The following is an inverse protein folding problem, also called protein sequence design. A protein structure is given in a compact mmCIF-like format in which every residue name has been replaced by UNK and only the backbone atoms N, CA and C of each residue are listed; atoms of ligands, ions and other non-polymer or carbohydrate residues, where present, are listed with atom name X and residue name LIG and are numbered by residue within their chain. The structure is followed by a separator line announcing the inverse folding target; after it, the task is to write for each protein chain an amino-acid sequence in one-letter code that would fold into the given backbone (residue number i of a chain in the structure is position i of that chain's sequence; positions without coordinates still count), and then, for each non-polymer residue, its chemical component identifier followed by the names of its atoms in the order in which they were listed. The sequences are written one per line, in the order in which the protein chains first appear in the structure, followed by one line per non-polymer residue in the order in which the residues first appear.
data_IF_732439330464
#
_entry.id   IF_732439330464
#
_cell.length_a   1.000
_cell.length_b   1.000
_cell.length_c   1.000
_cell.angle_alpha   90.00
_cell.angle_beta   90.00
_cell.angle_gamma   90.00
#
_symmetry.space_group_name_H-M   'P 1'
#
loop_
_entity.id
_entity.type
_entity.pdbx_description
1 polymer ?
#
# COMPACT_ATOMS: atom_id res chain seq x y z
N UNK A 1 59.07 18.87 -17.69
CA UNK A 1 58.49 19.27 -16.19
C UNK A 1 56.74 18.61 -16.67
N UNK A 2 57.15 17.42 -16.33
CA UNK A 2 55.78 16.32 -16.30
C UNK A 2 55.25 16.67 -15.35
N UNK A 3 54.22 16.97 -14.69
CA UNK A 3 53.04 17.14 -13.48
C UNK A 3 52.46 15.49 -13.51
N UNK A 4 52.83 15.12 -12.78
CA UNK A 4 51.39 14.22 -12.30
C UNK A 4 50.71 14.70 -11.50
N UNK A 5 49.55 14.35 -12.12
CA UNK A 5 48.23 14.66 -11.30
C UNK A 5 47.79 13.05 -10.80
N UNK A 6 47.78 13.39 -9.14
CA UNK A 6 47.64 12.49 -8.26
C UNK A 6 46.26 11.96 -8.78
N UNK A 7 45.92 11.09 -9.40
CA UNK A 7 44.63 10.17 -9.85
C UNK A 7 44.29 9.30 -8.95
N UNK A 8 44.05 10.74 -7.37
CA UNK A 8 43.36 9.60 -6.60
C UNK A 8 41.74 8.88 -7.14
N UNK A 9 41.39 7.58 -6.78
CA UNK A 9 39.98 6.91 -7.05
C UNK A 9 38.87 8.05 -6.63
N UNK A 10 38.03 8.76 -7.43
CA UNK A 10 37.21 9.43 -6.91
C UNK A 10 36.23 8.48 -5.64
N UNK A 11 35.91 8.65 -4.83
CA UNK A 11 35.02 7.68 -3.67
C UNK A 11 33.67 7.90 -4.11
N UNK A 12 33.30 6.86 -3.92
CA UNK A 12 31.37 6.07 -4.10
C UNK A 12 30.79 6.85 -3.13
N UNK A 13 31.06 7.33 -2.38
CA UNK A 13 30.10 8.00 -1.10
C UNK A 13 31.68 9.34 -0.55
N UNK A 14 30.66 10.08 -0.42
CA UNK A 14 31.71 11.35 -0.14
C UNK A 14 30.80 12.34 1.01
N UNK A 15 30.77 12.06 2.16
CA UNK A 15 29.87 13.02 3.04
C UNK A 15 30.85 14.10 3.96
N UNK A 16 30.49 15.17 3.63
CA UNK A 16 30.72 16.22 4.18
C UNK A 16 29.89 17.63 4.85
N UNK A 17 29.96 17.32 6.18
CA UNK A 17 29.55 18.28 7.24
C UNK A 17 28.15 17.78 7.46
N UNK A 18 27.46 16.75 7.11
CA UNK A 18 26.19 16.55 7.34
C UNK A 18 25.05 16.17 8.50
N UNK A 19 24.89 16.74 8.78
CA UNK A 19 23.45 17.17 9.89
C UNK A 19 22.52 16.59 9.92
N UNK A 20 21.57 15.89 11.00
CA UNK A 20 20.38 15.35 10.89
C UNK A 20 19.55 15.55 12.51
N UNK A 21 18.27 15.72 11.80
CA UNK A 21 17.52 15.74 13.11
C UNK A 21 16.23 15.26 12.70
N UNK A 22 15.71 14.39 14.22
CA UNK A 22 14.44 14.13 14.23
C UNK A 22 13.50 15.35 14.61
N UNK A 23 11.87 14.73 14.62
CA UNK A 23 10.79 15.47 15.01
C UNK A 23 10.96 17.23 14.35
N UNK A 24 9.88 17.91 14.89
CA UNK A 24 9.13 19.76 14.73
C UNK A 24 9.15 20.13 15.89
N UNK A 25 9.50 21.71 15.23
CA UNK A 25 9.58 22.57 16.70
C UNK A 25 10.38 22.37 17.81
N UNK A 26 9.56 22.10 18.75
CA UNK A 26 10.32 22.30 20.13
C UNK A 26 10.62 20.30 20.49
N UNK A 27 10.57 19.84 19.56
CA UNK A 27 10.52 18.51 19.56
C UNK A 27 11.94 17.51 18.96
N UNK A 28 12.35 18.96 18.33
CA UNK A 28 13.25 18.60 17.54
C UNK A 28 14.54 18.30 18.07
N UNK A 29 15.59 16.93 17.93
CA UNK A 29 16.54 16.42 18.32
C UNK A 29 17.28 16.37 17.25
N UNK A 30 18.87 16.71 16.89
CA UNK A 30 19.83 16.25 16.50
C UNK A 30 20.28 14.95 16.80
N UNK A 31 20.56 13.82 15.87
CA UNK A 31 21.53 12.83 15.93
C UNK A 31 22.53 11.93 14.94
N UNK A 32 22.69 13.27 13.83
CA UNK A 32 23.84 13.86 13.38
C UNK A 32 24.31 15.09 13.35
N UNK A 33 26.00 14.95 13.69
CA UNK A 33 26.74 16.22 13.70
C UNK A 33 27.87 16.28 12.96
N UNK A 34 27.43 17.25 12.26
CA UNK A 34 28.74 17.28 11.45
C UNK A 34 29.98 16.33 10.62
N UNK A 35 29.26 15.01 10.17
CA UNK A 35 29.85 14.14 10.09
C UNK A 35 30.67 13.93 8.50
N UNK A 36 31.52 13.52 8.68
CA UNK A 36 32.77 13.52 7.09
C UNK A 36 32.80 11.98 7.24
N UNK A 37 32.63 11.47 6.30
CA UNK A 37 32.86 10.25 5.89
C UNK A 37 33.07 10.07 4.34
N UNK A 38 34.28 8.82 3.84
CA UNK A 38 34.66 8.69 2.59
C UNK A 38 34.54 7.15 2.30
N UNK A 39 33.73 6.88 1.18
CA UNK A 39 33.69 5.30 1.04
C UNK A 39 34.55 5.52 -0.75
N UNK A 40 35.30 4.31 -0.90
CA UNK A 40 36.40 4.29 -1.86
C UNK A 40 36.09 2.97 -2.79
N UNK A 41 36.16 3.05 -3.89
CA UNK A 41 36.00 1.62 -4.60
C UNK A 41 36.66 0.09 -4.00
N UNK A 42 35.89 -0.80 -3.87
CA UNK A 42 36.09 -1.95 -3.52
C UNK A 42 36.91 -1.99 -1.78
N UNK A 43 36.80 -0.91 -1.03
CA UNK A 43 36.98 -0.74 0.39
C UNK A 43 35.70 -1.82 1.21
N UNK A 44 36.50 -2.60 2.26
CA UNK A 44 35.10 -2.68 2.96
C UNK A 44 35.17 -1.95 4.35
N UNK A 45 34.29 -1.18 4.81
CA UNK A 45 34.44 -0.34 5.76
C UNK A 45 33.48 0.00 7.46
N UNK A 46 34.09 -0.75 8.28
CA UNK A 46 32.62 -1.21 9.62
C UNK A 46 32.71 0.10 9.99
N UNK A 47 31.52 0.26 10.79
CA UNK A 47 30.80 1.51 11.65
C UNK A 47 30.65 1.28 12.69
N UNK A 48 31.31 1.16 13.82
CA UNK A 48 30.72 0.62 15.32
C UNK A 48 30.81 2.07 16.00
N UNK A 49 29.84 1.39 16.86
CA UNK A 49 29.23 2.59 18.16
C UNK A 49 27.93 2.52 18.94
N UNK A 50 28.13 3.03 19.88
CA UNK A 50 26.59 2.90 21.04
C UNK A 50 25.40 2.47 19.99
N UNK A 51 24.27 2.14 20.78
CA UNK A 51 23.10 1.96 20.57
C UNK A 51 22.65 3.33 20.28
N UNK A 52 21.77 4.07 19.56
CA UNK A 52 21.13 5.18 19.11
C UNK A 52 21.99 6.40 18.91
N UNK A 53 23.53 5.98 18.57
CA UNK A 53 24.51 6.71 18.00
C UNK A 53 24.08 7.55 16.39
N UNK A 54 22.90 7.04 16.04
CA UNK A 54 22.63 7.34 14.51
C UNK A 54 23.45 6.73 13.38
N UNK A 55 23.78 5.46 13.88
CA UNK A 55 24.30 4.28 12.54
C UNK A 55 23.89 4.49 11.68
N UNK A 56 22.11 3.74 11.66
CA UNK A 56 21.03 3.50 10.61
C UNK A 56 20.80 4.64 10.21
N UNK A 57 20.66 5.73 10.74
CA UNK A 57 20.65 6.94 10.35
C UNK A 57 21.39 7.61 9.25
N UNK A 58 23.24 7.17 9.56
CA UNK A 58 23.97 7.33 8.26
C UNK A 58 23.84 5.98 7.06
N UNK A 59 23.37 5.74 7.74
CA UNK A 59 22.92 4.22 6.52
C UNK A 59 21.60 4.57 5.85
N UNK A 60 21.21 4.80 6.21
CA UNK A 60 19.30 5.40 5.30
C UNK A 60 19.48 6.26 4.22
N UNK A 61 20.38 7.48 5.12
CA UNK A 61 21.15 8.59 3.77
C UNK A 61 21.61 8.18 2.90
N UNK A 62 23.01 7.53 3.14
CA UNK A 62 23.67 7.23 2.19
C UNK A 62 22.93 6.31 1.20
N UNK A 63 21.82 5.53 1.47
CA UNK A 63 20.89 4.39 1.26
C UNK A 63 19.86 5.51 0.14
N UNK A 64 19.67 6.33 -0.46
CA UNK A 64 18.71 7.07 -0.50
C UNK A 64 17.36 7.02 0.23
N UNK A 65 17.10 6.47 1.51
CA UNK A 65 16.00 6.09 2.14
C UNK A 65 15.10 6.96 2.67
N UNK A 66 16.13 8.11 3.29
CA UNK A 66 15.86 9.41 4.18
C UNK A 66 16.23 10.63 2.80
N UNK A 67 15.23 11.51 3.17
CA UNK A 67 16.16 12.87 2.51
C UNK A 67 17.13 13.86 3.88
N UNK A 68 18.19 13.98 2.78
CA UNK A 68 19.21 14.84 3.44
C UNK A 68 18.79 16.36 3.49
N UNK A 69 18.81 16.68 4.59
CA UNK A 69 18.27 17.84 5.42
C UNK A 69 19.35 18.99 5.45
N UNK A 70 20.81 18.78 5.91
CA UNK A 70 22.28 19.61 5.79
C UNK A 70 23.17 18.45 5.88
N UNK A 71 24.27 20.02 5.31
CA UNK A 71 25.16 19.09 5.01
C UNK A 71 25.52 18.68 3.23
N UNK A 72 26.62 18.12 3.06
CA UNK A 72 26.70 17.39 1.91
C UNK A 72 27.08 15.88 1.77
N UNK A 73 26.15 14.83 0.89
CA UNK A 73 26.06 13.72 0.82
C UNK A 73 26.01 13.21 -0.82
N UNK A 74 27.13 12.98 -1.38
CA UNK A 74 27.06 12.90 -2.56
C UNK A 74 27.27 11.06 -2.53
N UNK A 75 26.60 10.18 -3.43
CA UNK A 75 26.72 8.97 -3.43
C UNK A 75 26.40 8.50 -5.09
N UNK A 76 27.40 7.99 -5.80
CA UNK A 76 28.27 7.47 -6.98
C UNK A 76 27.89 8.45 -7.77
N UNK A 77 28.46 9.73 -7.35
CA UNK A 77 28.46 10.71 -8.13
C UNK A 77 27.18 11.65 -8.44
N UNK A 78 26.11 11.36 -7.27
CA UNK A 78 24.89 11.98 -7.27
C UNK A 78 24.63 12.65 -6.21
N UNK A 79 24.36 14.40 -6.08
CA UNK A 79 24.05 14.90 -4.85
C UNK A 79 22.80 14.96 -4.70
N UNK A 80 23.00 14.22 -3.20
CA UNK A 80 21.69 14.00 -2.31
C UNK A 80 20.82 14.83 -1.71
N UNK A 81 21.42 16.60 -1.50
CA UNK A 81 20.40 17.13 -0.84
C UNK A 81 19.60 17.76 -1.46
N UNK A 82 18.10 18.15 -1.63
CA UNK A 82 17.42 18.21 -2.30
C UNK A 82 17.15 17.30 -3.44
N UNK A 83 17.78 16.14 -3.79
CA UNK A 83 17.57 15.51 -4.47
C UNK A 83 16.26 15.36 -5.42
N UNK A 84 15.71 14.84 -6.65
CA UNK A 84 14.46 14.57 -6.89
C UNK A 84 14.03 12.84 -6.60
N UNK A 85 12.90 12.54 -6.32
CA UNK A 85 12.79 11.03 -5.74
C UNK A 85 13.35 10.41 -6.66
N UNK A 86 13.10 10.68 -8.56
CA UNK A 86 13.78 9.91 -9.72
C UNK A 86 15.63 9.50 -9.55
N UNK A 87 15.97 10.83 -8.75
CA UNK A 87 17.61 10.51 -8.63
C UNK A 87 17.80 9.51 -7.32
N UNK A 88 17.27 9.76 -6.48
CA UNK A 88 17.05 9.04 -5.52
C UNK A 88 16.75 7.10 -5.86
N UNK A 89 15.84 7.36 -6.11
CA UNK A 89 15.46 6.03 -7.40
C UNK A 89 16.79 5.01 -8.16
N UNK A 90 17.35 5.93 -8.75
CA UNK A 90 18.70 5.88 -9.48
C UNK A 90 19.41 4.85 -8.82
N UNK A 91 19.67 6.20 -7.70
CA UNK A 91 21.13 5.75 -7.01
C UNK A 91 21.16 4.40 -6.13
N UNK A 92 19.57 4.12 -5.37
CA UNK A 92 19.55 3.03 -5.06
C UNK A 92 19.24 1.77 -5.78
N UNK A 93 19.05 1.59 -6.90
CA UNK A 93 19.39 0.88 -8.35
C UNK A 93 20.35 0.17 -8.54
N UNK A 94 21.46 0.89 -7.94
CA UNK A 94 23.00 0.96 -8.27
C UNK A 94 23.79 0.62 -6.72
N UNK A 95 22.82 0.58 -5.86
CA UNK A 95 23.23 -0.16 -4.11
C UNK A 95 22.57 -1.78 -4.06
N UNK A 96 23.41 -2.50 -3.17
CA UNK A 96 22.48 -3.46 -2.41
C UNK A 96 22.38 -2.95 -0.96
N UNK A 97 21.15 -3.25 -0.47
CA UNK A 97 20.88 -2.68 0.66
C UNK A 97 20.44 -4.46 1.58
N UNK A 98 21.45 -4.40 2.75
CA UNK A 98 21.36 -6.01 3.68
C UNK A 98 20.77 -5.04 5.17
N UNK A 99 19.58 -5.45 5.74
CA UNK A 99 18.70 -5.30 6.70
C UNK A 99 19.07 -6.24 7.85
N UNK A 100 19.06 -5.48 9.40
CA UNK A 100 19.16 -6.52 10.35
C UNK A 100 18.27 -7.62 10.41
N UNK A 101 17.03 -7.10 10.04
CA UNK A 101 15.84 -8.40 9.55
C UNK A 101 15.91 -8.31 8.26
N UNK A 102 16.32 -9.90 7.69
CA UNK A 102 16.51 -10.76 6.69
C UNK A 102 15.70 -9.80 5.32
N UNK A 103 14.52 -9.24 6.09
CA UNK A 103 13.27 -8.79 5.14
C UNK A 103 13.07 -9.45 3.31
N UNK A 104 12.64 -10.99 3.37
CA UNK A 104 12.73 -11.63 2.70
C UNK A 104 11.04 -11.71 2.94
N UNK A 105 10.71 -11.78 1.55
CA UNK A 105 9.05 -12.12 1.02
C UNK A 105 9.11 -13.20 1.29
N UNK A 106 8.03 -13.31 1.97
CA UNK A 106 7.29 -15.08 2.92
C UNK A 106 6.58 -15.74 1.70
N UNK A 107 5.69 -15.03 1.03
CA UNK A 107 5.41 -15.90 -0.29
C UNK A 107 6.44 -16.16 -1.44
N UNK A 108 7.53 -15.63 -1.53
CA UNK A 108 8.46 -16.11 -2.65
C UNK A 108 9.91 -16.74 -2.41
N UNK A 109 10.17 -17.76 -2.87
CA UNK A 109 10.88 -18.73 -2.87
C UNK A 109 12.04 -17.73 -2.70
N UNK A 110 13.53 -18.47 -2.11
CA UNK A 110 15.12 -17.94 -2.18
C UNK A 110 15.25 -17.19 -3.59
N UNK A 111 14.98 -17.97 -4.89
CA UNK A 111 15.42 -17.92 -5.71
C UNK A 111 14.56 -16.98 -6.35
N UNK A 112 13.29 -16.49 -6.51
CA UNK A 112 12.15 -15.30 -6.57
C UNK A 112 12.77 -14.37 -5.77
N UNK A 113 12.91 -14.67 -4.26
CA UNK A 113 13.81 -13.38 -3.81
C UNK A 113 14.66 -12.70 -3.74
N UNK A 114 15.60 -13.57 -4.84
CA UNK A 114 17.02 -12.88 -5.38
C UNK A 114 16.48 -12.04 -6.68
N UNK A 115 15.54 -13.01 -7.69
CA UNK A 115 15.39 -12.63 -9.09
C UNK A 115 14.50 -11.22 -8.81
N UNK A 116 14.17 -10.48 -7.54
CA UNK A 116 13.78 -8.99 -7.44
C UNK A 116 15.11 -8.17 -7.79
N UNK A 117 16.12 -8.46 -7.05
CA UNK A 117 17.29 -7.61 -7.50
C UNK A 117 17.59 -7.94 -8.85
N UNK A 118 17.56 -9.22 -9.63
CA UNK A 118 17.85 -9.21 -11.09
C UNK A 118 16.84 -8.34 -11.87
N UNK A 119 15.52 -8.37 -11.65
CA UNK A 119 14.27 -7.66 -12.19
C UNK A 119 14.78 -6.17 -12.33
N UNK A 120 16.06 -5.40 -11.69
CA UNK A 120 15.97 -4.06 -11.72
C UNK A 120 17.34 -3.96 -12.67
N UNK A 121 17.77 -5.38 -13.38
CA UNK A 121 19.01 -4.97 -14.30
C UNK A 121 18.17 -4.83 -15.52
N UNK A 122 18.93 -3.79 -16.42
CA UNK A 122 17.62 -3.83 -18.06
C UNK A 122 18.09 -4.97 -18.86
N UNK A 123 17.64 -5.22 -19.84
CA UNK A 123 17.87 -5.80 -20.66
C UNK A 123 17.95 -7.29 -20.44
N UNK A 124 17.45 -8.28 -19.36
CA UNK A 124 17.33 -9.44 -18.73
C UNK A 124 16.20 -10.07 -18.96
N UNK A 125 15.76 -11.26 -20.09
CA UNK A 125 14.56 -11.75 -20.29
C UNK A 125 14.48 -12.57 -18.66
N UNK A 126 13.01 -12.51 -18.34
CA UNK A 126 12.44 -13.48 -17.24
C UNK A 126 13.29 -14.71 -17.17
N UNK A 127 13.81 -15.79 -17.93
CA UNK A 127 14.34 -16.44 -18.03
C UNK A 127 16.15 -16.45 -17.11
N UNK A 128 16.66 -15.71 -18.18
CA UNK A 128 18.17 -14.82 -17.73
C UNK A 128 18.02 -14.28 -15.72
N UNK A 129 16.86 -13.45 -15.70
CA UNK A 129 17.09 -13.37 -14.37
C UNK A 129 17.20 -14.59 -13.29
N UNK A 130 15.85 -15.59 -13.16
CA UNK A 130 16.05 -16.77 -12.85
C UNK A 130 17.20 -17.43 -12.65
N UNK A 131 17.80 -17.26 -13.65
CA UNK A 131 19.30 -18.20 -13.85
C UNK A 131 20.32 -17.60 -13.12
N UNK A 132 20.22 -16.46 -13.17
CA UNK A 132 21.28 -15.14 -12.43
C UNK A 132 20.91 -15.56 -11.21
N UNK A 133 19.96 -15.74 -10.76
CA UNK A 133 19.36 -15.50 -9.28
C UNK A 133 19.73 -17.14 -8.45
N UNK A 134 19.41 -18.36 -9.25
CA UNK A 134 19.96 -19.31 -9.42
C UNK A 134 21.21 -19.27 -8.71
N UNK A 135 22.38 -19.09 -9.89
CA UNK A 135 23.69 -18.91 -9.55
C UNK A 135 24.54 -18.26 -8.50
N UNK A 136 23.77 -16.72 -8.55
CA UNK A 136 24.07 -16.25 -6.75
C UNK A 136 24.17 -17.07 -6.10
N UNK A 137 22.65 -17.94 -5.67
CA UNK A 137 22.38 -18.62 -4.83
C UNK A 137 23.69 -19.86 -4.66
N UNK A 138 24.13 -20.17 -5.63
CA UNK A 138 25.03 -21.43 -5.77
C UNK A 138 26.22 -21.00 -5.02
N UNK A 139 26.68 -19.46 -6.08
CA UNK A 139 27.71 -18.97 -4.81
C UNK A 139 28.35 -18.71 -3.44
N UNK A 140 26.38 -18.42 -2.74
CA UNK A 140 26.22 -18.50 -1.52
C UNK A 140 26.23 -19.67 -0.33
N UNK A 141 26.64 -21.35 -1.60
CA UNK A 141 26.50 -22.48 -1.32
C UNK A 141 24.93 -22.74 -0.51
N UNK A 142 23.90 -22.23 -1.48
CA UNK A 142 22.17 -22.44 -1.53
C UNK A 142 21.67 -23.11 -2.44
N UNK A 143 22.92 -23.77 -3.44
CA UNK A 143 22.03 -23.88 -4.76
C UNK A 143 21.03 -25.18 -5.04
N UNK A 144 20.76 -25.95 -3.91
CA UNK A 144 19.71 -26.86 -3.70
C UNK A 144 18.80 -26.73 -2.47
N UNK A 145 18.71 -24.85 -2.59
CA UNK A 145 17.56 -24.21 -1.87
C UNK A 145 16.76 -23.23 -2.29
N UNK A 146 16.98 -22.91 -3.70
CA UNK A 146 16.18 -22.24 -4.77
C UNK A 146 15.00 -22.37 -4.84
N UNK A 147 14.52 -23.23 -4.55
CA UNK A 147 13.18 -23.68 -4.45
C UNK A 147 12.67 -23.41 -3.03
N UNK A 148 12.73 -23.38 -2.32
CA UNK A 148 12.47 -23.37 -0.89
C UNK A 148 12.16 -21.90 -0.04
N UNK A 149 10.77 -21.52 0.78
CA UNK A 149 10.67 -20.58 1.28
C UNK A 149 11.61 -20.26 2.27
N UNK A 150 11.85 -18.91 2.47
CA UNK A 150 11.92 -18.40 3.96
C UNK A 150 11.47 -19.40 5.77
N UNK A 151 10.65 -19.42 5.18
CA UNK A 151 9.90 -20.27 6.35
C UNK A 151 11.25 -22.09 6.63
N UNK A 152 11.41 -22.32 5.57
CA UNK A 152 11.87 -23.34 5.52
C UNK A 152 13.49 -23.18 5.13
N UNK A 153 13.93 -22.12 5.49
CA UNK A 153 15.04 -21.81 6.17
C UNK A 153 15.92 -21.71 7.34
N UNK A 154 17.39 -21.98 7.38
CA UNK A 154 17.78 -21.53 8.97
C UNK A 154 18.14 -19.36 8.85
N UNK A 155 18.17 -19.42 9.61
CA UNK A 155 18.73 -17.99 10.08
C UNK A 155 19.35 -17.44 9.29
N UNK A 156 20.83 -18.25 9.40
CA UNK A 156 22.29 -17.54 8.27
C UNK A 156 21.89 -18.37 6.95
N UNK A 157 20.82 -18.87 6.52
CA UNK A 157 20.38 -19.23 5.17
C UNK A 157 19.88 -18.01 4.57
N UNK A 158 18.87 -17.29 5.26
CA UNK A 158 17.76 -16.34 5.38
C UNK A 158 19.19 -15.52 4.71
N UNK A 159 20.09 -14.80 5.94
CA UNK A 159 20.90 -13.86 5.72
C UNK A 159 21.87 -14.36 4.51
N UNK A 160 22.11 -15.74 3.80
CA UNK A 160 22.84 -15.53 2.71
C UNK A 160 21.77 -15.19 1.47
N UNK A 161 20.60 -15.67 1.80
CA UNK A 161 19.26 -14.79 0.25
C UNK A 161 19.52 -13.75 0.73
N UNK A 162 19.40 -12.61 1.14
CA UNK A 162 19.46 -11.58 1.38
C UNK A 162 20.75 -10.98 0.90
N UNK A 163 21.77 -10.80 1.15
CA UNK A 163 22.75 -11.30 0.55
C UNK A 163 23.04 -11.21 -0.84
N UNK A 164 22.46 -12.48 -1.13
CA UNK A 164 22.59 -12.99 -3.18
C UNK A 164 21.68 -11.87 -3.60
N UNK A 165 20.64 -11.59 -2.72
CA UNK A 165 19.35 -10.39 -3.43
C UNK A 165 19.68 -8.88 -3.36
N UNK A 166 20.61 -8.45 -2.46
CA UNK A 166 21.61 -7.44 -2.73
C UNK A 166 22.30 -7.21 -3.48
N UNK A 167 22.69 -8.39 -4.00
CA UNK A 167 23.98 -8.31 -5.67
C UNK A 167 23.39 -8.66 -6.76
N UNK A 168 22.52 -9.36 -6.80
CA UNK A 168 22.03 -9.14 -7.72
C UNK A 168 21.69 -8.70 -8.73
N UNK A 169 21.23 -6.77 -8.71
CA UNK A 169 21.69 -5.52 -9.24
C UNK A 169 22.75 -5.55 -9.79
N UNK A 170 23.75 -6.11 -9.46
CA UNK A 170 25.56 -5.50 -9.73
C UNK A 170 25.44 -3.88 -8.75
N UNK A 171 25.60 -4.14 -7.34
CA UNK A 171 25.75 -2.88 -6.77
C UNK A 171 26.73 -2.33 -7.04
N UNK A 172 27.35 -1.32 -7.18
CA UNK A 172 28.86 -0.44 -6.86
C UNK A 172 28.70 -0.50 -4.84
N UNK A 173 27.86 -0.57 -4.61
CA UNK A 173 27.86 -0.39 -2.88
C UNK A 173 26.64 -1.18 -1.93
N UNK A 174 27.41 -1.54 -1.41
CA UNK A 174 26.35 -2.96 -0.06
C UNK A 174 26.75 -1.96 0.95
N UNK A 175 25.66 -1.44 0.95
CA UNK A 175 25.38 -1.26 2.78
C UNK A 175 24.51 -2.17 3.66
N UNK A 176 24.99 -2.47 4.37
CA UNK A 176 24.38 -3.74 5.94
C UNK A 176 24.24 -3.07 7.08
N UNK A 177 23.36 -3.44 7.35
CA UNK A 177 22.66 -2.78 9.02
C UNK A 177 22.30 -4.31 9.84
N UNK A 178 23.62 -4.35 10.74
CA UNK A 178 23.77 -4.97 11.96
C UNK A 178 23.35 -6.87 11.09
N UNK A 179 24.53 -7.25 9.69
CA UNK A 179 23.54 -8.34 9.32
C UNK A 179 24.25 -9.94 10.35
N UNK A 180 24.67 -9.54 11.28
CA UNK A 180 24.95 -10.32 11.90
C UNK A 180 23.84 -10.79 13.61
N UNK A 181 23.11 -9.57 13.88
CA UNK A 181 22.30 -9.57 14.82
C UNK A 181 21.54 -10.81 15.37
N UNK A 182 20.78 -11.34 14.46
CA UNK A 182 19.92 -12.86 14.82
C UNK A 182 20.88 -14.47 14.71
N UNK A 183 22.54 -13.82 14.37
CA UNK A 183 22.66 -15.20 14.01
C UNK A 183 23.75 -15.53 15.26
N UNK A 184 24.26 -16.92 15.37
CA UNK A 184 24.84 -17.18 16.42
C UNK A 184 26.91 -16.94 16.02
N UNK A 185 27.40 -16.58 17.32
CA UNK A 185 28.85 -16.44 16.59
C UNK A 185 29.87 -16.75 15.39
N UNK A 186 29.43 -18.18 15.55
CA UNK A 186 30.40 -19.09 14.60
C UNK A 186 29.44 -18.46 12.56
N UNK A 187 27.84 -18.73 12.35
CA UNK A 187 27.46 -18.33 11.95
C UNK A 187 27.37 -16.80 11.16
N UNK A 188 27.28 -16.41 11.89
CA UNK A 188 27.70 -14.64 12.27
C UNK A 188 28.74 -14.84 10.82
N UNK A 189 29.81 -14.72 11.88
CA UNK A 189 31.16 -14.95 10.66
C UNK A 189 31.63 -15.55 9.48
N UNK A 190 30.71 -16.48 9.62
CA UNK A 190 30.93 -17.05 8.27
C UNK A 190 29.94 -16.48 6.94
N UNK A 191 29.28 -15.90 7.34
CA UNK A 191 28.31 -15.11 6.66
C UNK A 191 28.91 -13.76 6.54
N UNK A 192 29.74 -12.96 7.05
CA UNK A 192 30.76 -11.29 6.79
C UNK A 192 31.77 -11.91 6.48
N UNK A 193 32.48 -13.05 6.20
CA UNK A 193 33.59 -13.49 5.19
C UNK A 193 32.80 -13.95 4.16
N UNK A 194 31.74 -14.67 3.91
CA UNK A 194 31.33 -14.75 2.99
C UNK A 194 30.58 -13.24 1.74
N UNK A 195 30.14 -12.21 2.89
CA UNK A 195 30.05 -10.91 2.29
C UNK A 195 31.07 -9.92 1.60
N UNK A 196 32.22 -10.08 2.54
CA UNK A 196 33.57 -9.55 2.35
C UNK A 196 34.77 -10.12 0.75
N UNK A 197 34.21 -11.90 0.65
CA UNK A 197 34.64 -12.84 -0.76
C UNK A 197 33.70 -11.87 -1.66
N UNK A 198 32.42 -11.81 -1.54
CA UNK A 198 31.79 -11.82 -2.69
C UNK A 198 31.63 -10.42 -2.95
N UNK A 199 31.89 -9.27 -2.02
CA UNK A 199 31.99 -7.97 -2.08
C UNK A 199 33.43 -7.63 -3.21
N UNK A 200 34.28 -8.39 -2.56
CA UNK A 200 35.49 -8.34 -3.37
C UNK A 200 35.68 -8.52 -5.19
N UNK A 201 35.05 -10.29 -5.17
CA UNK A 201 34.99 -10.79 -6.18
C UNK A 201 33.83 -9.88 -7.12
N UNK A 202 32.76 -9.18 -6.78
CA UNK A 202 32.18 -8.36 -7.60
C UNK A 202 32.53 -6.77 -7.46
N UNK A 203 34.01 -6.22 -6.81
CA UNK A 203 34.28 -5.21 -7.35
C UNK A 203 33.69 -3.96 -6.32
N UNK A 204 32.41 -4.49 -5.20
CA UNK A 204 31.82 -3.54 -4.31
C UNK A 204 32.39 -3.25 -3.16
N UNK A 205 32.09 -1.61 -3.01
CA UNK A 205 32.30 -1.62 -1.88
C UNK A 205 31.29 -1.51 -0.78
N UNK A 206 31.95 -2.24 0.74
CA UNK A 206 30.75 -2.51 1.77
C UNK A 206 31.04 -1.35 2.97
N UNK A 207 30.16 -0.75 3.14
CA UNK A 207 29.67 -0.21 4.56
C UNK A 207 28.75 -0.89 5.14
N UNK A 208 29.32 -1.66 6.41
CA UNK A 208 28.47 -2.52 7.54
C UNK A 208 28.50 -1.63 8.73
N UNK A 209 27.24 -1.75 9.38
CA UNK A 209 27.35 -0.82 10.60
C UNK A 209 26.76 -2.31 11.46
N UNK A 210 27.85 -2.20 12.67
CA UNK A 210 27.52 -3.59 13.40
C UNK A 210 27.89 -3.11 15.02
N UNK A 211 27.92 -3.69 16.27
CA UNK A 211 28.26 -3.25 17.42
C UNK A 211 28.56 -4.46 17.71
N UNK A 212 28.95 -5.75 16.67
CA UNK A 212 29.52 -6.97 16.98
C UNK A 212 31.13 -6.77 16.92
N UNK A 213 31.84 -6.72 18.01
CA UNK A 213 33.27 -7.32 18.19
C UNK A 213 33.97 -7.96 17.53
N UNK A 214 33.38 -9.18 17.30
CA UNK A 214 34.09 -10.72 16.69
C UNK A 214 34.31 -10.62 15.39
N UNK A 215 33.79 -9.44 14.39
CA UNK A 215 33.88 -9.47 13.19
C UNK A 215 34.76 -7.62 12.69
N UNK A 216 35.08 -7.42 13.44
CA UNK A 216 35.68 -5.81 13.27
C UNK A 216 37.07 -6.34 12.56
N UNK A 217 37.96 -7.58 12.68
CA UNK A 217 39.21 -7.51 12.00
C UNK A 217 38.92 -8.31 10.49
N UNK A 218 37.15 -8.48 10.12
CA UNK A 218 37.53 -8.47 8.53
C UNK A 218 37.28 -7.63 7.85
N UNK A 219 37.00 -6.11 8.62
CA UNK A 219 37.23 -5.09 7.47
C UNK A 219 38.42 -4.52 7.14
N UNK A 220 38.48 -3.42 6.57
CA UNK A 220 39.36 -3.13 5.73
C UNK A 220 39.97 -1.79 6.31
N UNK A 221 39.11 -1.65 6.97
CA UNK A 221 39.26 0.27 7.68
C UNK A 221 37.69 0.11 8.71
N UNK A 222 37.97 0.49 9.84
CA UNK A 222 37.04 0.80 11.40
C UNK A 222 36.71 2.12 11.47
N UNK A 223 35.52 2.46 11.82
CA UNK A 223 35.16 3.96 12.00
C UNK A 223 34.50 3.65 12.98
N UNK A 224 34.72 4.52 14.08
CA UNK A 224 34.05 4.71 15.43
C UNK A 224 32.86 5.88 15.58
N UNK A 225 31.78 5.82 15.62
CA UNK A 225 31.04 6.85 16.31
C UNK A 225 30.98 7.11 17.35
N UNK A 226 31.18 8.05 17.79
CA UNK A 226 31.29 8.82 19.26
C UNK A 226 30.00 8.89 19.23
N UNK A 227 29.16 8.89 20.39
CA UNK A 227 27.71 9.29 20.63
C UNK A 227 27.30 10.22 22.25
N UNK A 228 27.37 11.44 22.16
CA UNK A 228 27.13 11.94 23.15
C UNK A 228 25.81 11.44 23.52
N UNK A 229 25.28 10.75 24.53
CA UNK A 229 24.18 10.93 25.00
C UNK A 229 24.14 11.52 25.96
N UNK A 230 23.35 13.12 25.68
CA UNK A 230 23.58 13.92 26.68
C UNK A 230 21.70 13.92 26.88
N UNK A 231 21.24 13.78 27.82
CA UNK A 231 19.53 13.79 27.96
C UNK A 231 19.17 15.04 29.23
N UNK A 232 18.45 15.91 28.92
CA UNK A 232 18.77 16.99 29.95
C UNK A 232 17.21 17.73 30.07
N UNK A 233 16.92 17.16 31.79
CA UNK A 233 15.82 17.53 32.16
C UNK A 233 15.81 18.46 33.10
N UNK A 234 15.75 19.83 33.11
CA UNK A 234 16.00 20.91 34.18
C UNK A 234 17.12 20.62 34.94
N UNK A 235 18.14 20.82 34.04
CA UNK A 235 19.69 20.61 34.36
C UNK A 235 20.43 19.39 35.49
N UNK A 236 19.69 18.05 35.38
CA UNK A 236 19.61 17.65 35.67
C UNK A 236 19.56 16.21 34.84
N UNK A 237 20.27 15.26 34.37
CA UNK A 237 20.51 14.32 33.08
C UNK A 237 19.39 12.60 33.83
N UNK A 238 18.73 12.16 33.24
CA UNK A 238 17.67 11.32 33.71
C UNK A 238 17.23 9.93 32.36
N UNK A 239 17.06 8.99 32.92
CA UNK A 239 17.07 7.69 31.91
C UNK A 239 16.07 7.15 32.22
N UNK A 240 14.85 7.42 31.28
CA UNK A 240 13.27 6.52 31.30
C UNK A 240 12.89 5.11 30.61
N UNK A 241 11.87 4.61 31.67
CA UNK A 241 12.12 3.23 31.30
C UNK A 241 10.71 2.81 31.00
N UNK A 242 9.69 3.53 30.46
CA UNK A 242 8.57 2.95 30.02
C UNK A 242 7.28 4.12 29.92
N UNK A 243 6.67 3.45 29.08
CA UNK A 243 5.51 4.26 29.11
C UNK A 243 3.88 3.71 28.85
N UNK A 244 2.94 4.48 29.66
CA UNK A 244 1.45 3.83 29.83
C UNK A 244 0.27 4.60 28.85
N UNK A 245 -0.69 3.98 28.72
CA UNK A 245 -1.72 4.50 27.88
C UNK A 245 -2.87 4.58 28.84
N UNK A 246 -3.31 5.96 28.85
CA UNK A 246 -4.40 6.18 29.31
C UNK A 246 -6.33 5.98 28.65
N UNK A 247 -6.83 5.06 28.74
CA UNK A 247 -8.19 4.76 27.74
C UNK A 247 -9.16 5.87 27.53
N UNK A 248 -10.26 5.68 26.74
CA UNK A 248 -10.74 6.36 26.43
C UNK A 248 -12.63 6.61 26.95
N UNK A 249 -12.97 7.92 27.40
CA UNK A 249 -14.19 8.28 27.36
C UNK A 249 -15.15 8.82 26.45
N UNK A 250 -16.45 7.67 26.74
CA UNK A 250 -17.47 8.15 25.34
C UNK A 250 -18.64 9.42 25.81
N UNK A 251 -18.52 10.29 25.18
CA UNK A 251 -19.56 11.27 25.70
C UNK A 251 -20.78 10.93 24.30
N UNK A 252 -21.85 10.91 24.64
CA UNK A 252 -23.18 10.45 24.01
C UNK A 252 -23.69 11.99 23.56
N UNK A 253 -23.87 12.13 22.38
CA UNK A 253 -25.44 13.41 22.39
C UNK A 253 -26.48 12.57 22.13
N UNK A 254 -27.11 12.66 22.98
CA UNK A 254 -28.70 12.94 23.47
C UNK A 254 -29.41 12.17 23.28
N UNK A 255 -30.74 11.91 23.61
CA UNK A 255 -32.20 11.08 23.47
C UNK A 255 -33.47 12.34 23.42
N UNK A 256 -34.34 11.91 22.92
CA UNK A 256 -35.57 12.60 23.05
C UNK A 256 -36.62 12.05 22.93
N UNK A 257 -37.79 11.88 24.18
CA UNK A 257 -39.06 12.07 25.01
C UNK A 257 -40.23 12.69 24.40
N UNK A 258 -40.93 12.84 24.28
CA UNK A 258 -42.26 13.26 23.52
C UNK A 258 -43.24 12.69 24.20
N UNK A 259 -44.52 13.31 24.57
CA UNK A 259 -45.72 13.02 24.59
C UNK A 259 -46.49 12.18 23.13
N UNK A 260 -47.39 10.73 24.31
CA UNK A 260 -48.36 10.01 22.73
C UNK A 260 -49.11 11.02 22.23
N UNK A 261 -49.65 11.64 22.27
CA UNK A 261 -50.36 13.25 22.12
C UNK A 261 -49.59 14.06 20.77
N UNK A 262 -48.31 14.09 20.62
CA UNK A 262 -47.61 14.92 19.83
C UNK A 262 -47.16 13.84 18.75
N UNK A 263 -46.72 12.64 19.28
CA UNK A 263 -46.66 11.62 18.30
C UNK A 263 -47.93 10.94 17.45
N UNK A 264 -49.00 10.85 17.82
CA UNK A 264 -50.19 10.82 16.87
C UNK A 264 -50.82 11.93 16.29
N UNK A 265 -50.20 13.26 16.74
CA UNK A 265 -50.64 14.62 15.50
C UNK A 265 -49.04 14.69 14.71
N UNK A 266 -47.94 13.98 15.00
CA UNK A 266 -47.31 13.85 13.87
C UNK A 266 -47.02 12.72 12.40
N UNK A 267 -47.69 12.14 13.00
CA UNK A 267 -47.82 10.41 12.41
C UNK A 267 -49.68 9.85 12.28
N UNK A 268 -50.56 10.50 12.47
CA UNK A 268 -51.61 9.43 12.41
C UNK A 268 -53.01 10.51 11.65
N UNK A 269 -53.00 9.11 11.02
CA UNK A 269 -54.57 9.82 9.75
C UNK A 269 -55.44 10.12 10.33
N UNK A 270 -56.28 10.81 9.03
CA UNK A 270 -57.45 10.83 8.99
C UNK A 270 -58.34 10.16 7.92
N UNK A 271 -59.10 10.05 8.46
CA UNK A 271 -60.30 9.62 7.64
C UNK A 271 -60.96 9.13 6.00
N UNK A 272 -61.51 7.86 5.83
CA UNK A 272 -62.13 7.76 4.25
C UNK A 272 -62.84 7.54 4.84
N UNK A 273 -63.70 8.18 3.57
CA UNK A 273 -64.92 7.17 2.80
C UNK A 273 -65.44 8.47 1.02
N UNK A 274 -65.37 7.49 0.58
CA UNK A 274 -65.65 8.16 -0.80
C UNK A 274 -65.42 6.76 -1.82
N UNK A 275 -66.68 5.87 -1.92
CA UNK A 275 -67.06 4.82 -2.96
C UNK A 275 -67.24 5.94 -4.27
N UNK A 276 -66.38 6.00 -5.05
CA UNK A 276 -66.63 7.00 -6.47
C UNK A 276 -66.14 6.15 -7.41
N UNK A 277 -66.38 5.55 -8.29
CA UNK A 277 -65.84 5.00 -9.70
C UNK A 277 -65.15 5.69 -10.22
N UNK A 278 -63.32 5.07 -10.51
CA UNK A 278 -62.28 6.17 -10.49
C UNK A 278 -62.11 5.49 -11.90
N UNK A 279 -62.69 4.88 -12.62
CA UNK A 279 -62.26 4.21 -13.98
C UNK A 279 -63.12 3.82 -14.94
N UNK A 280 -63.29 4.10 -15.78
CA UNK A 280 -63.97 3.68 -17.15
C UNK A 280 -63.50 2.90 -18.21
N UNK A 281 -63.68 2.06 -18.88
CA UNK A 281 -62.93 1.13 -20.19
C UNK A 281 -64.09 1.20 -21.07
N UNK A 282 -63.30 1.85 -22.21
CA UNK A 282 -63.88 2.14 -23.59
C UNK A 282 -63.42 1.25 -24.57
N UNK A 283 -64.18 0.09 -25.13
CA UNK A 283 -63.78 -0.80 -26.09
C UNK A 283 -63.88 -0.25 -27.76
N UNK A 284 -63.07 0.30 -28.23
CA UNK A 284 -63.57 0.92 -30.00
C UNK A 284 -63.64 -0.42 -31.02
N UNK A 285 -64.46 -0.37 -31.70
CA UNK A 285 -64.60 -1.00 -32.89
C UNK A 285 -63.65 -1.53 -33.84
N UNK A 286 -63.55 -2.24 -34.31
CA UNK A 286 -62.67 -2.89 -35.26
C UNK A 286 -62.25 -1.31 -36.48
N UNK A 287 -60.80 -0.90 -36.64
CA UNK A 287 -60.99 -0.37 -37.68
C UNK A 287 -61.09 1.55 -36.90
N UNK A 288 -61.31 1.81 -35.36
CA UNK A 288 -61.27 3.16 -35.50
C UNK A 288 -60.37 3.73 -35.35
N UNK A 289 -59.29 4.83 -35.02
CA UNK A 289 -58.35 5.61 -34.35
C UNK A 289 -58.80 5.75 -33.38
N UNK A 290 -57.85 4.95 -32.12
CA UNK A 290 -58.03 5.32 -30.90
C UNK A 290 -57.41 6.71 -30.33
N UNK A 291 -56.38 7.74 -31.45
CA UNK A 291 -56.37 9.13 -31.12
C UNK A 291 -57.51 9.79 -31.66
N UNK A 292 -57.73 9.68 -32.21
CA UNK A 292 -59.07 11.01 -32.52
C UNK A 292 -60.16 10.53 -32.09
N UNK A 293 -60.69 8.96 -31.50
CA UNK A 293 -61.67 8.92 -30.39
C UNK A 293 -61.28 9.49 -28.77
N UNK A 294 -59.59 9.34 -28.66
CA UNK A 294 -59.57 9.99 -27.44
C UNK A 294 -59.69 11.79 -27.41
N UNK A 295 -59.55 12.00 -28.42
CA UNK A 295 -59.60 13.72 -28.74
C UNK A 295 -61.02 14.04 -28.80
N UNK A 296 -61.92 13.76 -29.15
CA UNK A 296 -63.41 13.73 -29.63
C UNK A 296 -63.90 13.96 -28.28
N UNK A 297 -63.98 12.64 -27.24
CA UNK A 297 -64.03 12.12 -25.77
C UNK A 297 -63.15 13.65 -24.98
N UNK A 298 -62.36 13.94 -25.43
CA UNK A 298 -61.78 15.10 -24.09
C UNK A 298 -62.50 16.33 -24.43
N UNK A 299 -62.98 16.38 -25.54
CA UNK A 299 -63.31 17.89 -26.19
C UNK A 299 -65.51 17.73 -25.43
N UNK A 300 -65.62 16.50 -25.24
CA UNK A 300 -66.89 15.95 -25.18
C UNK A 300 -67.33 16.24 -23.46
N UNK A 301 -66.11 15.55 -22.81
CA UNK A 301 -66.14 15.51 -21.09
C UNK A 301 -65.60 16.51 -20.72
N UNK A 302 -66.39 16.59 -19.26
CA UNK A 302 -65.76 17.76 -18.37
C UNK A 302 -64.43 17.68 -18.00
N UNK A 303 -63.83 18.47 -17.31
CA UNK A 303 -62.33 19.19 -17.42
C UNK A 303 -61.72 18.01 -15.91
N UNK A 304 -62.77 17.32 -15.10
CA UNK A 304 -62.36 16.53 -14.40
C UNK A 304 -62.40 14.78 -14.51
N UNK A 305 -62.24 14.97 -15.91
CA UNK A 305 -62.56 13.53 -16.32
C UNK A 305 -61.08 13.47 -17.54
N UNK A 306 -60.39 12.14 -16.75
CA UNK A 306 -58.87 12.04 -17.92
C UNK A 306 -59.18 11.22 -19.02
N UNK A 307 -59.03 11.02 -19.84
CA UNK A 307 -58.94 10.38 -20.95
C UNK A 307 -57.46 10.21 -21.80
N UNK A 308 -57.44 8.96 -21.54
CA UNK A 308 -56.14 8.23 -22.17
C UNK A 308 -56.14 7.23 -22.81
N UNK A 309 -56.08 6.95 -23.79
CA UNK A 309 -55.63 5.88 -24.66
C UNK A 309 -54.54 4.49 -23.80
N UNK A 310 -54.51 3.32 -24.12
CA UNK A 310 -54.18 2.44 -23.66
C UNK A 310 -52.22 2.65 -23.62
N UNK A 311 -51.70 3.19 -24.44
CA UNK A 311 -50.57 3.46 -24.51
C UNK A 311 -50.19 4.91 -23.26
N UNK A 312 -50.83 5.31 -23.54
CA UNK A 312 -50.75 6.70 -22.61
C UNK A 312 -51.28 6.45 -21.32
N UNK A 313 -52.15 5.77 -21.08
CA UNK A 313 -52.43 5.15 -19.65
C UNK A 313 -51.29 4.08 -18.88
N UNK A 314 -50.85 3.26 -20.00
CA UNK A 314 -50.23 2.53 -19.42
C UNK A 314 -47.95 3.88 -18.85
N UNK A 315 -48.39 4.54 -19.81
CA UNK A 315 -47.28 5.66 -19.33
C UNK A 315 -47.48 6.24 -18.05
N UNK A 316 -48.71 6.72 -18.19
CA UNK A 316 -49.26 7.41 -16.81
C UNK A 316 -49.44 6.36 -15.50
N UNK A 317 -49.49 5.17 -15.58
CA UNK A 317 -49.34 4.06 -14.39
C UNK A 317 -47.97 4.27 -14.43
N UNK A 318 -47.30 3.94 -15.02
CA UNK A 318 -45.77 3.41 -14.81
C UNK A 318 -45.06 4.98 -14.22
N UNK A 319 -45.18 6.14 -14.24
CA UNK A 319 -45.06 7.61 -14.08
C UNK A 319 -45.84 7.56 -12.63
N UNK A 320 -46.91 7.55 -12.59
CA UNK A 320 -47.38 7.47 -10.86
C UNK A 320 -46.98 6.17 -9.99
N UNK A 321 -46.63 5.12 -10.51
CA UNK A 321 -46.26 4.39 -9.43
C UNK A 321 -44.18 4.92 -9.52
N UNK A 322 -43.65 5.62 -10.12
CA UNK A 322 -42.26 6.24 -9.87
C UNK A 322 -42.53 7.18 -8.88
N UNK A 323 -43.48 8.46 -8.98
CA UNK A 323 -43.70 9.30 -8.60
C UNK A 323 -44.36 9.24 -7.13
N UNK A 324 -45.38 8.88 -6.87
CA UNK A 324 -46.50 8.48 -5.74
C UNK A 324 -46.37 7.13 -4.68
N UNK A 325 -44.74 6.53 -5.35
CA UNK A 325 -44.54 5.53 -4.55
C UNK A 325 -42.80 5.98 -3.88
N UNK A 326 -42.59 6.05 -2.68
CA UNK A 326 -40.92 5.95 -1.99
C UNK A 326 -40.00 5.29 -2.54
N UNK A 327 -40.85 3.74 -3.04
CA UNK A 327 -40.60 2.35 -3.42
C UNK A 327 -38.99 2.64 -3.95
N UNK A 328 -38.62 3.60 -5.33
CA UNK A 328 -37.50 3.42 -5.97
C UNK A 328 -36.72 4.40 -4.85
N UNK A 329 -36.96 5.84 -4.38
CA UNK A 329 -36.60 5.97 -3.56
C UNK A 329 -35.91 5.37 -2.51
N UNK A 330 -36.21 4.50 -1.90
CA UNK A 330 -36.41 3.44 -0.60
C UNK A 330 -35.06 2.43 -1.33
N UNK A 331 -35.05 2.00 -2.47
CA UNK A 331 -34.14 1.11 -2.82
C UNK A 331 -32.95 1.98 -3.08
N UNK A 332 -32.96 3.08 -4.00
CA UNK A 332 -32.03 3.68 -4.22
C UNK A 332 -30.88 4.18 -3.50
N UNK A 333 -31.89 4.39 -2.17
CA UNK A 333 -31.12 5.11 -0.71
C UNK A 333 -30.10 3.67 -0.40
N UNK A 334 -30.99 3.18 -0.50
CA UNK A 334 -30.84 1.22 0.07
C UNK A 334 -29.25 1.29 -0.52
N UNK A 335 -29.26 0.75 -2.02
CA UNK A 335 -28.30 0.55 -2.73
C UNK A 335 -26.92 1.72 -2.75
N UNK A 336 -27.30 3.13 -2.09
CA UNK A 336 -26.40 3.70 -2.03
C UNK A 336 -25.49 3.47 -0.80
N UNK A 337 -26.62 3.80 -0.13
CA UNK A 337 -26.10 3.24 1.21
C UNK A 337 -25.10 2.02 1.52
N UNK A 338 -25.04 0.95 0.48
CA UNK A 338 -24.67 -0.34 0.41
C UNK A 338 -23.96 -0.09 0.22
N UNK A 339 -23.37 0.98 -1.00
CA UNK A 339 -22.05 1.20 -1.80
C UNK A 339 -21.20 1.79 -1.23
N UNK A 340 -21.63 2.78 -0.13
CA UNK A 340 -20.78 3.59 0.76
C UNK A 340 -20.48 2.83 1.66
N UNK A 341 -21.43 2.05 2.23
CA UNK A 341 -20.79 0.91 3.65
C UNK A 341 -19.80 0.32 3.22
N UNK A 342 -20.15 -0.52 1.84
CA UNK A 342 -19.00 -1.58 1.31
C UNK A 342 -17.86 -0.70 0.62
N UNK A 343 -17.48 0.33 0.62
CA UNK A 343 -16.34 1.26 0.02
C UNK A 343 -15.71 1.39 0.96
N UNK A 344 -16.04 1.66 2.53
CA UNK A 344 -15.40 1.55 3.96
C UNK A 344 -14.87 0.30 4.28
N UNK A 345 -16.05 -0.62 4.39
CA UNK A 345 -14.93 -1.98 4.57
C UNK A 345 -14.12 -2.54 3.59
N UNK A 346 -14.27 -2.44 2.56
CA UNK A 346 -12.92 -2.83 1.26
C UNK A 346 -11.46 -1.94 1.30
N UNK A 347 -11.95 -0.57 1.69
CA UNK A 347 -11.05 0.09 2.38
C UNK A 347 -10.12 0.01 3.39
N UNK A 348 -10.85 -0.43 4.78
CA UNK A 348 -10.20 -1.03 5.77
C UNK A 348 -9.72 -1.96 5.57
N UNK A 349 -10.27 -3.28 4.51
CA UNK A 349 -9.37 -4.37 4.83
C UNK A 349 -8.42 -4.38 3.63
N UNK A 350 -8.22 -3.68 2.88
CA UNK A 350 -7.09 -3.05 1.60
C UNK A 350 -6.58 -2.40 2.34
N UNK A 351 -6.87 -1.29 3.14
CA UNK A 351 -5.65 -0.74 4.29
C UNK A 351 -4.73 -1.56 4.89
N UNK A 352 -5.79 -2.54 6.06
CA UNK A 352 -5.10 -3.27 7.08
C UNK A 352 -3.96 -4.14 6.29
N UNK A 353 -4.61 -5.11 5.14
CA UNK A 353 -3.64 -5.95 4.57
C UNK A 353 -1.91 -5.28 4.11
N UNK A 354 -2.47 -3.82 3.18
CA UNK A 354 -1.27 -2.64 2.57
C UNK A 354 -0.26 -2.89 3.94
N UNK A 355 -0.94 -1.88 5.82
CA UNK A 355 0.06 -2.22 6.44
C UNK A 355 0.43 -3.13 7.00
N UNK A 356 -0.52 -4.46 6.90
CA UNK A 356 0.37 -5.55 7.52
C UNK A 356 1.90 -6.27 6.31
N UNK A 357 1.59 -5.75 5.14
CA UNK A 357 2.57 -5.74 4.29
C UNK A 357 3.90 -5.19 4.19
N UNK A 358 3.72 -3.86 4.78
CA UNK A 358 4.41 -2.38 4.57
C UNK A 358 5.80 -2.69 4.64
N UNK A 359 6.33 -3.49 5.51
CA UNK A 359 7.77 -4.22 5.69
C UNK A 359 8.41 -4.54 4.30
N UNK A 360 7.66 -5.27 3.13
CA UNK A 360 7.95 -6.08 1.72
C UNK A 360 7.68 -4.94 1.14
N UNK A 361 6.71 -3.96 1.12
CA UNK A 361 6.86 -2.46 0.51
C UNK A 361 7.88 -1.52 0.25
N UNK A 362 8.31 -1.67 1.62
CA UNK A 362 9.71 -1.01 1.91
C UNK A 362 10.96 -1.39 1.59
N UNK A 363 11.40 -2.83 1.55
CA UNK A 363 12.11 -3.15 0.60
C UNK A 363 12.29 -2.99 -0.56
N UNK A 364 10.95 -3.19 -1.38
CA UNK A 364 11.01 -3.11 -2.68
C UNK A 364 11.66 -1.80 -2.77
N UNK A 365 10.55 -0.51 -2.63
CA UNK A 365 11.77 0.49 -2.46
C UNK A 365 12.65 1.28 -1.99
N UNK A 366 13.09 0.25 -1.06
CA UNK A 366 14.64 0.26 -1.37
C UNK A 366 15.19 -0.09 -2.19
N UNK A 367 15.19 -1.01 -2.50
CA UNK A 367 15.84 -2.21 -4.01
C UNK A 367 15.71 -1.21 -4.84
N UNK A 368 14.90 -0.07 -4.87
CA UNK A 368 14.41 0.64 -5.89
C UNK A 368 13.69 0.51 -6.94
N UNK A 369 12.78 -0.07 -7.28
CA UNK A 369 11.36 -0.12 -7.63
C UNK A 369 10.43 1.22 -7.39
N UNK A 370 10.15 1.12 -8.53
CA UNK A 370 9.05 2.38 -9.07
C UNK A 370 7.89 2.43 -7.92
N UNK A 371 6.95 4.17 -7.05
CA UNK A 371 6.02 3.96 -6.82
C UNK A 371 4.88 3.44 -7.44
N UNK A 372 4.98 3.57 -9.25
CA UNK A 372 4.07 3.21 -9.73
C UNK A 372 4.21 1.55 -9.78
N UNK A 373 5.29 0.85 -9.93
CA UNK A 373 4.94 -0.23 -10.06
C UNK A 373 4.32 -1.04 -8.67
N UNK A 374 4.47 -0.03 -7.87
CA UNK A 374 4.05 -0.91 -6.47
C UNK A 374 2.48 -0.31 -6.26
N UNK A 375 2.18 0.51 -6.88
CA UNK A 375 0.50 0.81 -6.78
C UNK A 375 -0.03 -0.16 -8.06
N UNK A 376 0.58 -0.51 -9.00
CA UNK A 376 0.11 -1.64 -10.24
C UNK A 376 0.28 -2.62 -9.51
N UNK A 377 0.59 -3.40 -8.61
CA UNK A 377 0.31 -4.52 -7.40
C UNK A 377 -0.94 -4.30 -6.86
N UNK A 378 -1.37 -3.38 -5.96
CA UNK A 378 -2.52 -3.02 -5.36
C UNK A 378 -3.49 -3.08 -5.95
N UNK A 379 -3.21 -2.29 -7.15
CA UNK A 379 -4.21 -2.16 -8.29
C UNK A 379 -5.16 -3.56 -9.15
N UNK A 380 -3.56 -4.62 -8.85
CA UNK A 380 -3.70 -5.86 -9.22
C UNK A 380 -4.94 -6.40 -8.39
N UNK A 381 -4.53 -6.77 -7.70
CA UNK A 381 -5.48 -6.97 -5.78
C UNK A 381 -6.77 -6.79 -5.89
N UNK A 382 -6.52 -5.59 -6.24
CA UNK A 382 -8.22 -4.53 -6.17
C UNK A 382 -9.28 -4.96 -6.75
N UNK A 383 -8.66 -5.40 -8.33
CA UNK A 383 -9.26 -5.18 -9.31
C UNK A 383 -9.82 -7.11 -8.99
N UNK A 384 -8.87 -8.12 -8.48
CA UNK A 384 -8.89 -9.73 -8.54
C UNK A 384 -10.11 -9.62 -7.28
N UNK A 385 -9.73 -9.04 -6.09
CA UNK A 385 -10.70 -8.90 -5.16
C UNK A 385 -12.36 -8.45 -5.56
N UNK A 386 -12.16 -7.72 -6.84
CA UNK A 386 -13.40 -7.27 -7.70
C UNK A 386 -14.18 -8.41 -8.21
N UNK A 387 -13.66 -8.92 -9.47
CA UNK A 387 -13.85 -10.08 -9.96
C UNK A 387 -14.24 -11.15 -8.96
N UNK A 388 -13.34 -11.30 -8.17
CA UNK A 388 -13.68 -12.92 -7.31
C UNK A 388 -14.49 -13.06 -6.82
N UNK A 389 -15.00 -11.46 -5.73
CA UNK A 389 -15.86 -10.79 -4.87
C UNK A 389 -17.61 -10.60 -5.71
N UNK A 390 -17.24 -10.70 -6.90
CA UNK A 390 -18.92 -10.50 -7.42
C UNK A 390 -19.32 -11.93 -7.75
N UNK A 391 -18.66 -12.58 -8.20
CA UNK A 391 -19.02 -14.29 -8.79
C UNK A 391 -20.05 -14.63 -7.77
N UNK A 392 -19.37 -14.78 -6.74
CA UNK A 392 -20.41 -15.78 -5.32
C UNK A 392 -21.72 -14.56 -4.79
N UNK A 393 -21.33 -13.20 -4.63
CA UNK A 393 -22.52 -12.27 -4.65
C UNK A 393 -23.15 -12.37 -5.75
N UNK A 394 -23.37 -12.56 -6.94
CA UNK A 394 -23.93 -12.49 -8.40
C UNK A 394 -25.37 -13.89 -8.16
N UNK A 395 -24.51 -15.12 -7.14
CA UNK A 395 -25.54 -16.38 -7.50
C UNK A 395 -25.99 -16.08 -5.97
N UNK A 396 -25.75 -15.54 -4.71
CA UNK A 396 -26.44 -15.03 -3.68
C UNK A 396 -27.65 -14.19 -4.04
N UNK A 397 -27.30 -13.02 -5.11
CA UNK A 397 -28.37 -12.40 -4.88
C UNK A 397 -29.48 -13.25 -6.20
N UNK A 398 -29.12 -14.23 -7.54
CA UNK A 398 -30.06 -14.70 -8.13
C UNK A 398 -30.75 -15.76 -7.17
N UNK A 399 -29.98 -15.95 -6.04
CA UNK A 399 -30.89 -17.07 -4.87
C UNK A 399 -32.22 -16.11 -4.40
N UNK A 400 -31.39 -14.88 -3.57
CA UNK A 400 -32.41 -14.00 -3.40
C UNK A 400 -33.67 -13.54 -3.77
N UNK A 401 -33.43 -13.51 -5.37
CA UNK A 401 -34.47 -13.34 -6.76
C UNK A 401 -35.30 -14.36 -6.54
N UNK A 402 -34.54 -15.41 -6.29
CA UNK A 402 -35.74 -16.58 -6.55
C UNK A 402 -36.35 -16.76 -5.49
N UNK A 403 -35.79 -16.80 -4.26
CA UNK A 403 -36.98 -17.04 -3.03
C UNK A 403 -37.89 -15.67 -2.80
N UNK A 404 -37.66 -14.78 -3.48
CA UNK A 404 -38.28 -13.58 -3.19
C UNK A 404 -39.65 -13.92 -4.38
N UNK A 405 -39.15 -14.12 -5.69
CA UNK A 405 -40.70 -14.40 -6.33
C UNK A 405 -41.21 -15.91 -5.99
N UNK A 406 -40.81 -16.69 -5.06
CA UNK A 406 -41.33 -17.86 -4.73
C UNK A 406 -42.36 -17.10 -3.88
N UNK A 407 -42.06 -16.16 -2.94
CA UNK A 407 -43.14 -16.11 -1.50
C UNK A 407 -43.91 -15.32 -2.10
N UNK A 408 -43.87 -13.99 -2.90
CA UNK A 408 -44.44 -13.20 -3.19
C UNK A 408 -45.54 -13.74 -4.79
N UNK A 409 -44.87 -14.65 -5.07
CA UNK A 409 -45.35 -14.90 -6.57
C UNK A 409 -45.27 -13.72 -7.59
N UNK A 410 -45.23 -12.38 -7.12
CA UNK A 410 -44.39 -11.28 -8.56
C UNK A 410 -42.91 -11.76 -9.45
N UNK A 411 -43.34 -11.60 -10.43
CA UNK A 411 -42.42 -12.10 -11.81
C UNK A 411 -41.37 -10.71 -11.36
N UNK A 412 -40.61 -10.97 -10.61
CA UNK A 412 -39.29 -10.10 -10.51
C UNK A 412 -38.26 -11.00 -10.74
N UNK A 413 -36.85 -10.56 -11.03
CA UNK A 413 -35.72 -11.13 -11.75
C UNK A 413 -34.60 -10.30 -11.87
N UNK A 414 -33.38 -10.67 -11.34
CA UNK A 414 -32.48 -9.70 -11.80
C UNK A 414 -31.95 -9.43 -13.54
N UNK A 415 -32.24 -8.60 -14.01
CA UNK A 415 -32.21 -8.01 -15.58
C UNK A 415 -30.43 -8.40 -15.34
N UNK A 416 -30.23 -8.39 -16.85
CA UNK A 416 -28.66 -8.51 -17.55
C UNK A 416 -27.84 -7.24 -17.06
N UNK A 417 -28.75 -6.30 -17.79
CA UNK A 417 -28.96 -4.51 -17.22
C UNK A 417 -28.21 -4.29 -16.08
N UNK A 418 -28.89 -5.40 -14.77
CA UNK A 418 -28.67 -4.66 -13.50
C UNK A 418 -27.32 -5.25 -12.98
N UNK A 419 -27.32 -6.62 -13.91
CA UNK A 419 -25.93 -7.28 -13.11
C UNK A 419 -24.58 -6.69 -13.75
N UNK A 420 -24.18 -5.80 -14.85
CA UNK A 420 -23.18 -5.07 -15.56
C UNK A 420 -23.27 -3.88 -14.78
N UNK A 421 -24.13 -3.67 -14.14
CA UNK A 421 -24.42 -2.33 -13.53
C UNK A 421 -23.79 -2.49 -12.15
N UNK A 422 -23.92 -3.15 -11.59
CA UNK A 422 -23.85 -3.55 -10.19
C UNK A 422 -22.04 -4.01 -10.00
N UNK A 423 -21.97 -4.60 -10.91
CA UNK A 423 -20.42 -5.39 -11.09
C UNK A 423 -19.69 -3.79 -11.40
N UNK A 424 -20.25 -2.75 -12.42
CA UNK A 424 -19.41 -1.25 -12.61
C UNK A 424 -19.28 -0.93 -11.84
N UNK A 425 -20.29 -0.97 -10.31
CA UNK A 425 -20.22 -0.08 -9.49
C UNK A 425 -19.22 -0.56 -8.18
N UNK A 426 -19.55 -2.35 -8.18
CA UNK A 426 -18.53 -2.97 -7.23
C UNK A 426 -16.82 -2.39 -7.68
N UNK A 427 -17.04 -2.63 -8.70
CA UNK A 427 -15.54 -2.76 -9.92
C UNK A 427 -15.13 -0.90 -9.55
N UNK A 428 -15.33 -0.06 -9.40
CA UNK A 428 -15.42 1.33 -9.38
C UNK A 428 -15.38 1.26 -7.79
N UNK A 429 -16.26 0.82 -6.99
CA UNK A 429 -15.69 1.31 -5.77
C UNK A 429 -14.52 0.40 -4.68
N UNK A 430 -13.69 -0.83 -5.54
CA UNK A 430 -12.07 -1.49 -5.46
C UNK A 430 -11.57 -0.43 -5.61
N UNK A 431 -11.45 -0.18 -6.97
CA UNK A 431 -10.31 1.05 -7.35
C UNK A 431 -10.51 1.98 -6.60
N UNK A 432 -11.61 3.08 -6.29
CA UNK A 432 -11.04 4.12 -5.75
C UNK A 432 -10.56 3.75 -4.21
N UNK A 433 -10.98 2.66 -3.82
CA UNK A 433 -10.50 1.94 -2.12
C UNK A 433 -9.37 1.93 -2.39
N UNK A 434 -8.96 0.92 -3.38
CA UNK A 434 -7.08 0.70 -3.37
C UNK A 434 -6.45 1.90 -3.41
N UNK A 435 -6.91 2.97 -4.38
CA UNK A 435 -6.03 3.82 -4.47
C UNK A 435 -5.86 4.74 -3.59
N UNK A 436 -6.92 4.85 -2.43
CA UNK A 436 -7.08 5.55 -1.03
C UNK A 436 -6.13 5.50 0.03
N UNK A 437 -5.76 3.57 0.13
CA UNK A 437 -5.29 2.79 0.47
C UNK A 437 -3.91 3.30 0.07
N UNK A 438 -3.34 4.21 -1.26
CA UNK A 438 -1.97 3.71 -1.28
C UNK A 438 -1.54 6.00 -0.75
N UNK A 439 -2.50 6.40 -0.54
CA UNK A 439 -2.42 7.65 -0.74
C UNK A 439 -1.16 7.84 0.61
N UNK A 440 -1.16 7.31 1.56
CA UNK A 440 -0.56 7.58 2.36
C UNK A 440 0.73 6.69 2.44
N UNK A 441 1.24 5.78 1.72
CA UNK A 441 2.24 4.20 0.88
C UNK A 441 3.22 5.58 0.31
N UNK A 442 2.63 5.98 -0.35
CA UNK A 442 3.38 7.11 -1.58
C UNK A 442 4.26 7.80 -0.58
N UNK A 443 3.91 8.20 0.24
CA UNK A 443 4.85 9.11 0.94
C UNK A 443 5.51 8.99 2.44
N UNK A 444 5.17 7.97 2.71
CA UNK A 444 5.79 7.31 3.26
C UNK A 444 7.48 6.75 3.39
N UNK A 445 8.37 7.54 4.06
CA UNK A 445 9.90 7.38 4.14
C UNK A 445 9.89 5.88 4.11
N UNK A 446 10.40 5.03 3.44
CA UNK A 446 11.20 3.26 3.82
C UNK A 446 12.03 3.48 5.22
N UNK A 447 13.05 4.05 5.22
CA UNK A 447 13.55 4.62 6.45
C UNK A 447 12.53 4.57 8.01
N UNK A 448 11.34 5.08 7.64
CA UNK A 448 10.91 4.88 8.96
C UNK A 448 9.71 3.34 9.36
N UNK A 449 10.06 2.58 8.11
CA UNK A 449 9.13 1.51 7.94
C UNK A 449 10.38 0.75 8.94
N UNK A 450 11.48 0.69 8.45
CA UNK A 450 12.68 0.04 9.05
C UNK A 450 12.83 0.52 10.11
#
# INVERSE_FOLDING_TARGET
MTTLHPTSPHPLVSIAGLNHWFGRGDQRRQVLYQLHLTLNPGEMVLLSGPSGCGKTTLLTLIGALRTVQNGSVEVLGEQLLKARKSVQQRVRRQMGIIFQQHNLLRCLTAAQNVQMGADLVPGLSFGQRRQRSIDLLAEMGLKDHHGKLPSALSGGQCQRVAIARALAANPRVLLADEPTAALDRRTGREVVELLKRMATHHHCAVLMVTHDPRILDVADRLLQMEGTVTAEVRNVRVQVDGLVELGVSFGADGNLLTSNRTFNRLLGSADGSSTSIELGLIRLVPGADPKTVATVLKNALPNDVQVLTKSEFLAFEQDYWRSSTSIGFIFNLGAAMGLVVGAVVVYQILFSDVVDHLPEYATLKAMGYSSMNLVTVILQESLLLAGFGYIPAFFAGKGIYGLTRSATNLPIGMSSRMAVFVFAMIFTMCVISGLLAMGKLRDADPAEIF
#
